data_IF_430017855004
#
_entry.id   IF_430017855004
#
_cell.length_a   1.000
_cell.length_b   1.000
_cell.length_c   1.000
_cell.angle_alpha   90.00
_cell.angle_beta   90.00
_cell.angle_gamma   90.00
#
_symmetry.space_group_name_H-M   'P 1'
#
loop_
_entity.id
_entity.type
_entity.pdbx_description
1 polymer ?
#
# COMPACT_ATOMS: atom_id res chain seq x y z
N UNK A 1 -16.16 -4.73 -13.69
CA UNK A 1 -14.89 -5.46 -14.28
C UNK A 1 -13.50 -4.67 -13.02
N UNK A 2 -12.73 -5.41 -13.13
CA UNK A 2 -11.73 -5.10 -12.23
C UNK A 2 -10.15 -4.58 -12.94
N UNK A 3 -9.90 -3.49 -12.70
CA UNK A 3 -8.54 -3.40 -13.05
C UNK A 3 -7.35 -3.71 -12.46
N UNK A 4 -5.85 -4.21 -12.54
CA UNK A 4 -5.05 -4.67 -12.40
C UNK A 4 -4.00 -3.52 -11.72
N UNK A 5 -4.05 -3.93 -10.11
CA UNK A 5 -3.00 -2.83 -9.49
C UNK A 5 -1.72 -3.13 -9.63
N UNK A 6 -1.22 -2.14 -8.88
CA UNK A 6 0.38 -2.77 -8.60
C UNK A 6 1.33 -2.18 -7.86
N UNK A 7 1.85 -2.51 -7.14
CA UNK A 7 2.32 -1.93 -5.70
C UNK A 7 3.17 -2.60 -4.54
N UNK A 8 3.49 -2.30 -3.81
CA UNK A 8 4.50 -3.00 -2.05
C UNK A 8 3.16 -3.47 -1.30
N UNK A 9 3.83 -3.98 -0.29
CA UNK A 9 3.19 -4.68 1.06
C UNK A 9 3.94 -4.13 1.98
N UNK A 10 3.07 -3.40 3.20
CA UNK A 10 3.81 -3.02 4.24
C UNK A 10 3.50 -4.11 5.23
N UNK A 11 4.87 -4.33 6.20
CA UNK A 11 4.75 -4.47 7.44
C UNK A 11 4.06 -3.63 8.61
N UNK A 12 3.01 -4.20 9.49
CA UNK A 12 1.60 -3.83 10.53
C UNK A 12 3.08 -3.09 11.07
N UNK A 13 3.60 -3.66 11.50
CA UNK A 13 4.76 -2.41 12.63
C UNK A 13 5.58 -1.37 12.02
N UNK A 14 5.91 -1.51 11.07
CA UNK A 14 6.93 -0.36 10.18
C UNK A 14 5.30 0.46 10.35
N UNK A 15 4.42 0.38 9.19
CA UNK A 15 3.25 0.87 9.65
C UNK A 15 2.25 1.96 10.48
N UNK A 16 2.56 0.76 11.53
CA UNK A 16 2.36 1.74 12.96
C UNK A 16 3.27 2.14 13.22
N UNK A 17 4.45 2.16 13.12
CA UNK A 17 5.71 3.28 13.71
C UNK A 17 5.22 4.81 12.60
N UNK A 18 5.27 4.26 11.39
CA UNK A 18 4.91 5.50 10.30
C UNK A 18 3.95 6.33 10.61
N UNK A 19 2.99 5.86 11.05
CA UNK A 19 1.60 6.83 11.53
C UNK A 19 1.65 6.91 12.91
N UNK A 20 2.13 6.54 13.78
CA UNK A 20 2.68 7.24 15.32
C UNK A 20 3.73 8.68 14.98
N UNK A 21 4.77 8.49 14.27
CA UNK A 21 5.52 9.31 13.79
C UNK A 21 5.12 10.50 13.03
N UNK A 22 3.57 10.13 12.28
CA UNK A 22 3.11 11.27 11.59
C UNK A 22 2.15 12.05 12.01
N UNK A 23 2.19 11.81 13.46
CA UNK A 23 1.31 12.08 14.85
C UNK A 23 -0.16 12.02 14.74
N UNK A 24 -0.27 10.68 14.10
CA UNK A 24 -1.75 9.60 13.72
C UNK A 24 -1.54 8.64 14.98
N UNK A 25 -2.77 8.06 15.38
CA UNK A 25 -2.88 6.73 15.93
C UNK A 25 -2.66 6.92 17.32
N UNK A 26 -2.85 5.72 18.08
CA UNK A 26 -3.21 5.91 20.26
C UNK A 26 -2.05 7.16 20.53
N UNK A 27 -2.65 8.12 21.72
CA UNK A 27 -1.81 8.77 22.68
C UNK A 27 -0.80 7.75 23.08
N UNK A 28 0.14 9.41 24.19
CA UNK A 28 0.94 8.29 24.79
C UNK A 28 0.58 7.40 25.98
N UNK A 29 0.83 6.15 26.25
CA UNK A 29 0.16 5.19 26.82
C UNK A 29 -0.88 4.15 26.56
N UNK A 30 -1.29 4.36 25.53
CA UNK A 30 -2.13 3.57 24.76
C UNK A 30 -1.82 2.43 24.05
N UNK A 31 -2.82 1.08 24.30
CA UNK A 31 -1.91 -0.23 22.96
C UNK A 31 -1.54 0.21 21.51
N UNK A 32 -0.92 -0.52 21.04
CA UNK A 32 -0.81 -0.11 19.68
C UNK A 32 -1.90 -0.64 19.01
N UNK A 33 -2.05 0.08 17.51
CA UNK A 33 -3.53 -0.18 17.04
C UNK A 33 -3.40 -1.43 16.33
N UNK A 34 -4.44 -2.21 15.76
CA UNK A 34 -4.90 -3.37 15.98
C UNK A 34 -4.80 -2.95 14.17
N UNK A 35 -4.28 -3.96 12.88
CA UNK A 35 -3.86 -3.79 11.35
C UNK A 35 -5.16 -3.18 11.21
N UNK A 36 -6.68 -3.05 11.23
CA UNK A 36 -7.77 -2.02 10.58
C UNK A 36 -7.51 -0.54 11.02
N UNK A 37 -7.24 -0.69 12.18
CA UNK A 37 -7.26 1.29 12.92
C UNK A 37 -5.95 1.44 12.38
N UNK A 38 -4.66 0.81 11.96
CA UNK A 38 -3.26 0.75 11.68
C UNK A 38 -4.22 1.75 10.21
N UNK A 39 -4.75 0.76 9.27
CA UNK A 39 -4.79 1.10 7.66
C UNK A 39 -6.24 2.28 7.99
N UNK A 40 -6.79 2.55 8.48
CA UNK A 40 -7.61 3.57 9.25
C UNK A 40 -6.90 5.49 8.74
N UNK A 41 -5.88 5.28 10.16
CA UNK A 41 -5.11 6.02 10.23
C UNK A 41 -4.40 6.67 8.80
N UNK A 42 -3.75 5.45 8.49
CA UNK A 42 -3.00 5.29 6.81
C UNK A 42 -4.06 5.94 5.78
N UNK A 43 -5.19 5.84 5.62
CA UNK A 43 -5.88 6.53 4.81
C UNK A 43 -6.18 8.22 4.74
N UNK A 44 -6.29 8.52 6.39
CA UNK A 44 -6.60 9.12 6.90
C UNK A 44 -5.17 10.48 6.86
N UNK A 45 -4.10 9.87 7.35
CA UNK A 45 -2.76 10.66 6.31
C UNK A 45 -2.70 10.54 5.32
N UNK A 46 -3.23 9.68 4.09
CA UNK A 46 -3.10 9.88 3.26
C UNK A 46 -4.05 10.80 2.54
N UNK A 47 -5.44 11.08 2.95
CA UNK A 47 -6.10 12.38 2.81
C UNK A 47 -5.89 13.49 3.11
N UNK A 48 -5.02 13.80 4.16
CA UNK A 48 -4.42 14.96 4.55
C UNK A 48 -3.24 15.33 3.58
N UNK A 49 -2.30 14.72 2.33
CA UNK A 49 -1.55 14.53 1.44
C UNK A 49 -2.13 15.32 0.27
N UNK A 50 -1.20 16.34 -0.86
CA UNK A 50 -1.78 16.94 -1.56
C UNK A 50 -2.44 15.76 -2.61
N UNK A 51 -3.43 16.11 -3.90
CA UNK A 51 -4.12 14.98 -4.40
C UNK A 51 -3.22 14.60 -5.32
N UNK A 52 -3.22 13.31 -5.81
CA UNK A 52 -2.41 12.60 -6.79
C UNK A 52 -2.31 12.89 -7.87
N UNK A 53 -0.73 13.36 -8.47
CA UNK A 53 -0.12 13.64 -9.45
C UNK A 53 0.44 12.30 -9.75
N UNK A 54 -0.02 12.24 -11.08
CA UNK A 54 0.66 11.13 -12.33
C UNK A 54 1.70 11.41 -11.92
N UNK A 55 2.76 11.79 -11.66
CA UNK A 55 4.32 12.71 -11.70
C UNK A 55 4.92 11.20 -10.84
N UNK A 56 5.55 9.96 -11.59
CA UNK A 56 6.39 9.58 -10.29
C UNK A 56 7.40 10.38 -9.53
N UNK A 57 7.60 11.70 -9.89
CA UNK A 57 8.49 12.59 -9.21
C UNK A 57 7.87 13.29 -7.66
N UNK A 58 6.39 13.18 -7.73
CA UNK A 58 5.53 14.20 -6.63
C UNK A 58 4.47 13.12 -5.87
N UNK A 59 4.17 11.67 -6.56
CA UNK A 59 3.55 10.89 -6.39
C UNK A 59 3.04 10.20 -4.52
N UNK A 60 2.55 10.32 -3.83
CA UNK A 60 2.14 9.99 -2.53
C UNK A 60 1.60 9.34 -2.45
N UNK A 61 2.04 7.84 -2.64
CA UNK A 61 1.49 6.52 -2.67
C UNK A 61 -0.25 6.19 -2.39
N UNK A 62 -0.97 5.73 -2.75
CA UNK A 62 -2.63 5.68 -2.44
C UNK A 62 -2.13 4.16 -1.98
N UNK A 63 -3.18 4.06 -0.82
CA UNK A 63 -3.22 3.00 0.33
C UNK A 63 -3.72 1.75 -0.18
N UNK A 64 -3.55 0.94 -0.11
CA UNK A 64 -4.80 -0.14 -0.49
C UNK A 64 -4.44 -1.31 0.84
N UNK A 65 -5.44 -2.49 0.92
CA UNK A 65 -5.03 -3.53 1.41
C UNK A 65 -5.89 -4.66 0.40
N UNK A 66 -5.39 -5.83 1.48
CA UNK A 66 -6.14 -6.98 0.63
C UNK A 66 -6.02 -8.56 1.88
N UNK A 67 -6.64 -9.35 2.05
CA UNK A 67 -6.60 -10.43 2.94
C UNK A 67 -5.90 -11.61 1.70
N UNK A 68 -4.75 -12.04 2.27
CA UNK A 68 -4.20 -13.20 2.11
C UNK A 68 -4.54 -14.29 2.41
N UNK A 69 -4.29 -15.49 2.07
CA UNK A 69 -4.68 -16.62 1.52
C UNK A 69 -5.29 -17.37 2.77
N UNK A 70 -4.99 -17.08 3.86
CA UNK A 70 -4.81 -17.59 5.19
C UNK A 70 -5.93 -16.32 6.14
N UNK A 71 -6.43 -14.85 4.86
CA UNK A 71 -6.99 -14.44 5.54
C UNK A 71 -6.59 -13.34 6.25
N UNK A 72 -5.24 -13.40 6.24
CA UNK A 72 -5.00 -12.27 7.02
C UNK A 72 -4.46 -10.81 6.35
N UNK A 73 -4.95 -9.19 7.08
CA UNK A 73 -5.18 -8.05 6.19
C UNK A 73 -3.71 -8.11 5.75
N UNK A 74 -3.14 -7.85 4.83
CA UNK A 74 -2.00 -7.08 4.32
C UNK A 74 -2.23 -5.83 3.58
N UNK A 75 -1.53 -4.85 4.23
CA UNK A 75 -1.03 -3.02 3.88
C UNK A 75 -0.40 -3.09 2.83
N UNK A 76 -0.86 -2.49 2.10
CA UNK A 76 -0.26 -2.01 0.65
C UNK A 76 -0.45 -0.27 0.26
N UNK A 77 0.21 0.01 -0.40
CA UNK A 77 0.18 1.11 -1.46
C UNK A 77 0.30 0.99 -2.72
N UNK A 78 -0.48 1.29 -3.73
CA UNK A 78 -0.24 1.46 -5.27
C UNK A 78 0.52 2.30 -5.58
N UNK A 79 1.18 1.83 -6.76
CA UNK A 79 2.13 2.35 -7.16
C UNK A 79 1.46 3.11 -9.38
N UNK A 80 1.00 1.97 -9.52
CA UNK A 80 0.27 1.35 -11.05
C UNK A 80 -0.87 1.11 -11.08
N UNK A 81 -2.15 1.70 -11.72
CA UNK A 81 -3.08 1.00 -11.85
C UNK A 81 -3.30 0.89 -13.87
N UNK A 82 -3.92 -0.46 -13.89
CA UNK A 82 -4.69 -0.51 -15.54
C UNK A 82 -5.45 0.64 -15.81
N UNK A 83 -5.40 0.26 -17.02
CA UNK A 83 -7.56 0.79 -17.52
C UNK A 83 -8.67 -0.27 -16.96
N UNK A 84 -9.78 0.87 -16.82
CA UNK A 84 -10.67 -0.17 -16.19
C UNK A 84 -10.86 -0.69 -17.71
N UNK A 85 -11.46 -2.13 -17.17
CA UNK A 85 -12.41 -3.25 -18.00
C UNK A 85 -11.06 -3.85 -18.87
N UNK A 86 -10.07 -4.53 -17.80
CA UNK A 86 -9.02 -5.36 -18.69
C UNK A 86 -9.67 -6.16 -19.26
N UNK A 87 -9.53 -6.42 -20.13
CA UNK A 87 -9.97 -8.10 -20.94
C UNK A 87 -9.59 -9.29 -20.62
N UNK A 88 -8.09 -9.27 -20.70
CA UNK A 88 -7.29 -10.18 -20.46
C UNK A 88 -7.05 -10.42 -18.94
N UNK A 89 -7.48 -11.75 -18.36
CA UNK A 89 -7.70 -12.01 -16.66
C UNK A 89 -5.98 -12.02 -16.46
N UNK A 90 -5.18 -12.85 -16.95
CA UNK A 90 -4.05 -13.25 -16.78
C UNK A 90 -2.96 -11.71 -16.56
N UNK A 91 -3.62 -10.64 -16.91
CA UNK A 91 -2.67 -9.27 -17.12
C UNK A 91 -2.00 -9.12 -15.28
N UNK A 92 -0.76 -9.13 -15.66
CA UNK A 92 -0.09 -8.43 -14.25
C UNK A 92 0.77 -7.46 -14.36
N UNK A 93 1.68 -7.04 -14.20
CA UNK A 93 2.66 -5.96 -14.07
C UNK A 93 3.93 -7.02 -13.63
N UNK A 94 4.77 -6.36 -14.48
CA UNK A 94 5.55 -7.13 -13.35
C UNK A 94 6.76 -5.56 -12.69
N UNK A 95 7.42 -5.74 -12.09
CA UNK A 95 8.27 -4.43 -11.25
C UNK A 95 9.03 -3.68 -12.10
N UNK A 96 9.05 -2.70 -12.29
CA UNK A 96 9.58 -1.44 -13.03
C UNK A 96 10.60 -0.34 -12.35
N UNK A 97 11.42 0.31 -12.60
CA UNK A 97 12.24 1.22 -12.23
C UNK A 97 11.40 2.47 -11.83
N UNK A 98 9.94 2.68 -11.94
CA UNK A 98 9.36 3.24 -12.02
C UNK A 98 8.71 3.12 -10.42
N UNK A 99 8.29 1.76 -10.09
CA UNK A 99 7.52 1.50 -8.91
C UNK A 99 9.05 1.25 -7.48
N UNK A 100 9.84 0.84 -7.78
CA UNK A 100 10.86 1.06 -7.19
C UNK A 100 11.50 2.62 -6.90
N UNK A 101 11.27 3.39 -8.22
CA UNK A 101 11.36 4.98 -7.65
C UNK A 101 10.35 5.38 -6.43
N UNK A 102 9.44 5.39 -6.60
CA UNK A 102 7.82 5.39 -5.92
C UNK A 102 8.56 4.73 -4.20
N UNK A 103 8.70 3.14 -4.89
CA UNK A 103 9.01 2.60 -3.27
C UNK A 103 10.06 3.43 -1.99
N UNK A 104 11.19 3.93 -3.52
CA UNK A 104 12.07 4.14 -2.38
C UNK A 104 12.17 5.94 -1.92
N UNK A 105 11.35 6.61 -2.40
CA UNK A 105 10.72 7.90 -2.03
C UNK A 105 9.58 7.31 -1.48
N UNK A 106 8.74 6.36 -1.03
CA UNK A 106 7.90 6.53 -0.11
C UNK A 106 8.66 6.18 1.46
N UNK A 107 10.16 5.44 1.50
CA UNK A 107 10.33 5.19 2.65
C UNK A 107 11.51 6.57 2.67
N UNK A 108 11.76 7.20 1.87
CA UNK A 108 12.79 8.49 2.50
C UNK A 108 11.53 9.29 2.95
N UNK A 109 10.72 9.47 2.38
CA UNK A 109 9.55 10.08 3.23
C UNK A 109 9.09 9.94 4.35
N UNK A 110 9.18 8.59 5.01
CA UNK A 110 8.64 7.80 5.80
C UNK A 110 10.07 8.03 6.74
N UNK A 111 11.07 9.04 6.72
CA UNK A 111 12.58 9.03 7.32
C UNK A 111 12.86 7.53 7.50
N UNK A 112 12.99 7.14 6.65
CA UNK A 112 13.63 5.63 6.85
C UNK A 112 12.35 4.43 7.44
N UNK A 113 11.28 4.61 7.97
CA UNK A 113 10.72 3.74 8.96
C UNK A 113 10.48 2.55 8.38
N UNK A 114 10.21 2.21 6.92
CA UNK A 114 10.19 1.24 6.05
C UNK A 114 11.32 1.17 5.45
N UNK A 115 11.48 -0.89 5.43
CA UNK A 115 12.57 -1.25 5.36
C UNK A 115 12.23 -1.74 3.79
N UNK A 116 13.27 -1.27 2.10
CA UNK A 116 12.83 -1.72 1.06
C UNK A 116 13.15 -3.83 1.06
N UNK A 117 13.93 -4.08 1.99
CA UNK A 117 13.72 -5.62 1.93
C UNK A 117 12.75 -6.57 2.23
N UNK A 118 11.64 -5.43 3.06
CA UNK A 118 10.04 -5.72 3.78
C UNK A 118 9.23 -5.54 2.73
N UNK A 119 9.29 -4.71 1.86
CA UNK A 119 8.20 -4.41 1.01
C UNK A 119 8.20 -5.04 -0.32
N UNK A 120 7.60 -6.06 -0.21
CA UNK A 120 6.72 -7.39 -1.49
C UNK A 120 6.06 -6.99 -2.56
N UNK A 121 7.13 -6.12 -3.87
CA UNK A 121 6.05 -6.08 -4.81
C UNK A 121 4.65 -7.53 -5.16
N UNK A 122 3.48 -6.77 -5.43
CA UNK A 122 2.43 -7.18 -5.77
C UNK A 122 1.87 -7.00 -6.87
N UNK A 123 1.27 -7.90 -8.17
CA UNK A 123 0.10 -7.24 -9.09
C UNK A 123 -0.89 -8.22 -8.71
N UNK A 124 -2.07 -7.11 -8.43
CA UNK A 124 -3.51 -8.39 -8.51
C UNK A 124 -4.89 -7.57 -9.60
N UNK A 125 -5.74 -8.31 -9.21
CA UNK A 125 -7.21 -7.49 -9.57
C UNK A 125 -7.46 -6.78 -8.08
N UNK A 126 -7.95 -5.53 -8.97
CA UNK A 126 -8.45 -4.42 -7.44
C UNK A 126 -9.46 -5.03 -6.82
N UNK A 127 -10.18 -6.24 -7.09
CA UNK A 127 -11.55 -6.93 -6.51
C UNK A 127 -11.14 -8.05 -5.83
N UNK A 128 -9.35 -8.39 -6.05
CA UNK A 128 -8.87 -9.47 -5.22
C UNK A 128 -9.67 -9.28 -4.10
N UNK A 129 -9.99 -10.44 -3.53
CA UNK A 129 -10.73 -11.24 -2.29
C UNK A 129 -9.82 -12.30 -2.26
N UNK A 130 -8.93 -12.97 -1.35
CA UNK A 130 -8.49 -14.40 -1.31
C UNK A 130 -9.25 -15.19 -1.64
N UNK A 131 -10.00 -15.94 -2.61
CA UNK A 131 -10.69 -16.44 -2.87
C UNK A 131 -9.61 -17.66 -3.97
N UNK A 132 -10.01 -19.22 -3.07
CA UNK A 132 -9.34 -20.38 -4.17
C UNK A 132 -9.70 -20.38 -5.41
N UNK A 133 -8.98 -20.68 -6.07
CA UNK A 133 -9.02 -21.19 -7.32
C UNK A 133 -8.14 -22.44 -7.64
N UNK A 134 -8.98 -23.89 -7.72
CA UNK A 134 -8.57 -25.16 -7.67
C UNK A 134 -7.82 -25.64 -8.14
#
# INVERSE_FOLDING_TARGET
MAKILAGYTLEQDELAAFIKAAGYGPGPGEPDPAPFETWMDFMEWRANQPPVVQDPNTIVPYPHWFNDMEGKHVHAFITRTSKPHVTNMNLRFKESDIDRLIRDRFIKMSNNIFQASNMRFFSLPSNYVGVEVD
#
